data_IF_330754752785
#
_entry.id   IF_330754752785
#
_cell.length_a   1.000
_cell.length_b   1.000
_cell.length_c   1.000
_cell.angle_alpha   90.00
_cell.angle_beta   90.00
_cell.angle_gamma   90.00
#
_symmetry.space_group_name_H-M   'P 1'
#
loop_
_entity.id
_entity.type
_entity.pdbx_description
1 polymer ?
#
# COMPACT_ATOMS: atom_id res chain seq x y z
N UNK A 1 21.99 -14.34 -8.02
CA UNK A 1 20.74 -15.12 -7.85
C UNK A 1 20.30 -14.91 -7.20
N UNK A 2 19.44 -14.06 -6.49
CA UNK A 2 18.49 -14.25 -5.28
C UNK A 2 17.56 -15.27 -5.43
N UNK A 3 17.39 -16.53 -4.29
CA UNK A 3 16.72 -17.02 -4.25
C UNK A 3 15.60 -16.75 -3.97
N UNK A 4 14.52 -16.79 -4.53
CA UNK A 4 12.62 -16.89 -4.25
C UNK A 4 12.27 -17.01 -3.05
N UNK A 5 12.03 -15.55 -2.31
CA UNK A 5 12.04 -15.90 -0.81
C UNK A 5 10.41 -16.35 -1.35
N UNK A 6 10.45 -17.49 -0.54
CA UNK A 6 9.36 -18.36 -0.28
C UNK A 6 7.89 -17.80 0.18
N UNK A 7 8.31 -16.77 0.75
CA UNK A 7 7.19 -15.71 0.85
C UNK A 7 6.36 -14.77 0.47
N UNK A 8 7.44 -13.98 -0.86
CA UNK A 8 7.38 -13.30 -2.05
C UNK A 8 6.49 -14.10 -3.20
N UNK A 9 6.76 -15.74 -2.96
CA UNK A 9 6.42 -16.83 -3.76
C UNK A 9 4.94 -17.11 -3.37
N UNK A 10 4.35 -17.46 -2.48
CA UNK A 10 2.82 -16.99 -1.90
C UNK A 10 2.19 -15.84 -1.92
N UNK A 11 2.70 -14.97 -1.98
CA UNK A 11 1.98 -13.72 -1.34
C UNK A 11 1.49 -13.81 -3.02
N UNK A 12 2.12 -13.95 -4.10
CA UNK A 12 1.96 -13.83 -5.40
C UNK A 12 1.08 -14.97 -5.78
N UNK A 13 1.68 -16.14 -5.46
CA UNK A 13 0.13 -16.84 -5.42
C UNK A 13 -0.82 -16.49 -5.37
N UNK A 14 -1.37 -15.95 -3.95
CA UNK A 14 -2.38 -15.46 -3.89
C UNK A 14 -2.97 -14.13 -4.40
N UNK A 15 -2.29 -13.49 -4.91
CA UNK A 15 -2.70 -11.81 -5.61
C UNK A 15 -2.78 -12.41 -7.13
N UNK A 16 -2.05 -13.10 -7.44
CA UNK A 16 -2.48 -13.65 -8.89
C UNK A 16 -3.80 -14.61 -9.02
N UNK A 17 -4.58 -15.06 -7.94
CA UNK A 17 -5.80 -15.68 -7.90
C UNK A 17 -6.53 -14.92 -7.54
N UNK A 18 -6.48 -14.19 -7.27
CA UNK A 18 -7.48 -12.83 -6.70
C UNK A 18 -7.52 -11.32 -7.56
N UNK A 19 -6.28 -10.94 -8.62
CA UNK A 19 -6.35 -10.28 -9.17
C UNK A 19 -7.34 -10.58 -10.38
N UNK A 20 -7.61 -12.09 -10.82
CA UNK A 20 -8.38 -12.15 -12.07
C UNK A 20 -9.69 -12.08 -11.54
N UNK A 21 -10.21 -11.89 -10.63
CA UNK A 21 -11.36 -11.48 -10.37
C UNK A 21 -12.24 -10.70 -10.44
N UNK A 22 -12.82 -10.41 -11.74
CA UNK A 22 -13.56 -8.74 -12.23
C UNK A 22 -14.66 -8.66 -11.12
N UNK A 23 -15.35 -10.03 -10.75
CA UNK A 23 -16.65 -9.24 -9.42
C UNK A 23 -15.93 -9.00 -8.33
N UNK A 24 -16.31 -7.58 -7.99
CA UNK A 24 -15.19 -7.31 -6.45
C UNK A 24 -15.96 -7.97 -5.25
N UNK A 25 -17.25 -7.99 -5.57
CA UNK A 25 -17.58 -9.13 -4.20
C UNK A 25 -16.89 -10.03 -3.80
N UNK A 26 -16.68 -10.93 -5.15
CA UNK A 26 -16.45 -12.12 -5.30
C UNK A 26 -14.93 -12.36 -4.75
N UNK A 27 -13.81 -11.23 -5.48
CA UNK A 27 -12.60 -10.91 -4.72
C UNK A 27 -12.14 -10.81 -3.10
N UNK A 28 -13.49 -9.85 -2.68
CA UNK A 28 -13.18 -9.46 -1.50
C UNK A 28 -13.68 -10.96 -0.43
N UNK A 29 -14.33 -11.82 -1.34
CA UNK A 29 -14.99 -13.33 -0.46
C UNK A 29 -13.68 -13.78 -0.56
N UNK A 30 -13.33 -13.70 -1.98
CA UNK A 30 -12.20 -14.96 -2.11
C UNK A 30 -10.72 -14.28 -0.84
N UNK A 31 -10.58 -13.59 -1.17
CA UNK A 31 -9.61 -12.45 0.32
C UNK A 31 -9.83 -12.85 1.60
N UNK A 32 -10.96 -12.47 1.24
CA UNK A 32 -11.37 -12.67 3.20
C UNK A 32 -11.41 -14.61 3.56
N UNK A 33 -11.85 -15.03 2.14
CA UNK A 33 -11.21 -16.92 2.80
C UNK A 33 -9.94 -17.37 3.02
N UNK A 34 -9.28 -16.49 2.38
CA UNK A 34 -7.69 -16.66 2.07
C UNK A 34 -7.40 -15.97 3.38
N UNK A 35 -7.74 -14.95 3.98
CA UNK A 35 -7.51 -13.63 5.11
C UNK A 35 -7.71 -15.04 6.25
N UNK A 36 -8.57 -15.89 6.38
CA UNK A 36 -9.41 -16.76 7.07
C UNK A 36 -8.86 -17.98 7.98
N UNK A 37 -7.48 -18.46 6.04
CA UNK A 37 -6.83 -19.51 6.50
C UNK A 37 -5.56 -18.94 6.45
N UNK A 38 -5.19 -17.95 7.37
CA UNK A 38 -3.95 -17.18 7.34
C UNK A 38 -3.21 -17.62 7.68
N UNK A 39 -2.51 -18.49 8.85
CA UNK A 39 -2.00 -18.73 10.88
C UNK A 39 -0.81 -18.17 10.87
N UNK A 40 0.13 -18.31 9.83
CA UNK A 40 1.57 -17.72 10.37
C UNK A 40 1.86 -16.61 9.11
N UNK A 41 2.63 -16.87 8.13
CA UNK A 41 3.81 -16.44 6.51
C UNK A 41 3.11 -15.43 6.36
N UNK A 42 1.60 -15.61 5.60
CA UNK A 42 1.36 -13.82 5.39
C UNK A 42 1.16 -12.84 6.24
N UNK A 43 0.62 -13.54 7.26
CA UNK A 43 0.08 -12.77 8.81
C UNK A 43 1.42 -11.94 9.17
N UNK A 44 2.62 -12.69 9.12
CA UNK A 44 4.08 -12.14 9.49
C UNK A 44 4.74 -11.35 8.55
N UNK A 45 4.51 -11.48 7.34
CA UNK A 45 4.63 -10.36 6.08
C UNK A 45 3.88 -9.30 6.03
N UNK A 46 2.79 -9.32 6.39
CA UNK A 46 1.46 -7.79 6.63
C UNK A 46 1.96 -6.99 7.97
N UNK A 47 2.51 -7.92 8.99
CA UNK A 47 3.01 -7.77 10.05
C UNK A 47 4.45 -6.82 9.93
N UNK A 48 5.05 -7.63 9.19
CA UNK A 48 6.62 -6.80 8.94
C UNK A 48 6.83 -5.69 7.94
N UNK A 49 5.71 -5.82 6.30
CA UNK A 49 5.09 -4.36 6.55
C UNK A 49 4.54 -3.29 7.22
N UNK A 50 3.56 -4.20 7.82
CA UNK A 50 2.85 -2.77 9.01
C UNK A 50 4.21 -2.52 9.83
N UNK A 51 5.60 -3.40 10.29
CA UNK A 51 6.28 -2.86 11.48
C UNK A 51 7.43 -1.85 10.64
N UNK A 52 7.97 -1.96 9.63
CA UNK A 52 8.55 -1.25 8.81
C UNK A 52 7.47 0.02 9.02
N UNK A 53 6.30 0.88 8.48
CA UNK A 53 5.65 2.01 8.78
C UNK A 53 5.46 2.42 10.37
N UNK A 54 4.60 1.25 10.84
CA UNK A 54 4.18 1.78 12.27
C UNK A 54 5.72 1.71 13.48
N UNK A 55 6.74 1.22 13.18
CA UNK A 55 7.47 1.19 14.29
C UNK A 55 9.28 1.82 13.65
N UNK A 56 9.09 2.85 12.22
CA UNK A 56 10.16 2.88 11.87
C UNK A 56 9.60 4.79 11.37
N UNK A 57 9.63 5.49 12.12
CA UNK A 57 9.86 6.76 11.80
C UNK A 57 10.50 7.11 10.44
N UNK A 58 11.63 6.70 9.67
CA UNK A 58 11.93 7.46 8.69
C UNK A 58 11.14 6.84 7.80
N UNK A 59 10.37 5.95 7.50
CA UNK A 59 9.63 5.32 6.78
C UNK A 59 8.54 6.23 6.74
N UNK A 60 8.03 7.03 7.35
CA UNK A 60 6.96 8.31 7.40
C UNK A 60 8.11 9.48 6.49
N UNK A 61 9.25 10.00 7.03
CA UNK A 61 9.90 10.86 6.31
C UNK A 61 10.23 10.17 4.49
N UNK A 62 10.11 9.04 4.44
CA UNK A 62 10.22 8.38 2.78
C UNK A 62 8.81 8.67 2.32
N UNK A 63 7.87 8.56 2.97
CA UNK A 63 6.61 9.18 2.22
C UNK A 63 6.36 10.39 2.08
N UNK A 64 6.75 10.99 2.87
CA UNK A 64 6.33 12.88 2.65
C UNK A 64 7.84 13.07 1.79
N UNK A 65 9.06 12.82 1.31
CA UNK A 65 10.08 13.21 0.46
C UNK A 65 9.26 12.79 -0.92
N UNK A 66 8.62 11.39 -0.80
CA UNK A 66 7.88 11.14 -2.11
C UNK A 66 6.92 11.99 -2.44
N UNK A 67 5.75 12.79 -1.49
CA UNK A 67 4.74 13.44 -1.99
C UNK A 67 5.12 14.72 -2.18
N UNK A 68 6.23 15.24 -1.56
CA UNK A 68 6.80 16.45 -1.72
C UNK A 68 7.64 16.77 -3.23
N UNK A 69 7.84 15.80 -3.46
CA UNK A 69 8.83 15.03 -5.26
C UNK A 69 7.22 15.19 -6.14
N UNK A 70 6.29 14.96 -5.70
CA UNK A 70 5.10 14.35 -6.22
C UNK A 70 4.84 16.12 -6.92
N UNK A 71 4.45 16.87 -5.44
CA UNK A 71 4.17 18.13 -5.76
C UNK A 71 4.85 18.71 -7.01
N UNK A 72 5.80 19.01 -6.60
CA UNK A 72 7.02 19.71 -7.10
C UNK A 72 7.50 19.06 -9.01
N UNK A 73 6.86 18.05 -9.63
CA UNK A 73 7.09 17.67 -10.45
C UNK A 73 4.92 17.27 -11.05
N UNK A 74 4.46 17.81 -11.07
CA UNK A 74 2.76 18.09 -11.00
C UNK A 74 3.11 18.25 -12.68
N UNK A 75 4.07 19.11 -13.16
CA UNK A 75 3.38 19.23 -14.41
C UNK A 75 4.18 17.53 -15.33
N UNK A 76 4.87 16.87 -14.52
CA UNK A 76 5.15 15.90 -15.32
C UNK A 76 4.34 14.58 -15.15
N UNK A 77 3.05 14.71 -14.83
CA UNK A 77 2.08 13.69 -14.48
C UNK A 77 1.89 12.68 -16.00
N UNK A 78 2.21 12.91 -16.70
CA UNK A 78 1.99 12.03 -18.07
C UNK A 78 3.64 10.90 -17.87
N UNK A 79 4.49 11.79 -17.62
CA UNK A 79 5.87 10.69 -17.59
C UNK A 79 5.72 9.55 -16.49
N UNK A 80 5.94 8.63 -17.43
CA UNK A 80 6.16 6.95 -16.81
C UNK A 80 6.81 7.07 -15.39
N UNK A 81 8.38 7.90 -14.74
CA UNK A 81 8.73 8.07 -13.60
C UNK A 81 7.57 8.82 -12.55
N UNK A 82 7.11 9.68 -13.03
CA UNK A 82 6.21 10.60 -11.68
C UNK A 82 4.97 9.47 -11.92
N UNK A 83 4.43 8.78 -12.63
CA UNK A 83 3.55 7.56 -12.69
C UNK A 83 3.80 6.31 -11.17
N UNK A 84 5.45 5.74 -11.91
CA UNK A 84 5.65 5.02 -10.69
C UNK A 84 5.90 5.46 -9.46
N UNK A 85 6.36 7.16 -9.05
CA UNK A 85 6.77 7.29 -7.67
C UNK A 85 5.29 7.69 -7.05
N UNK A 86 3.99 8.01 -8.49
CA UNK A 86 2.76 8.16 -7.60
C UNK A 86 2.28 6.96 -7.10
N UNK A 87 2.05 5.51 -8.00
CA UNK A 87 1.77 4.64 -7.42
C UNK A 87 2.27 4.37 -6.45
N UNK A 88 3.57 4.39 -5.97
CA UNK A 88 4.44 3.96 -4.82
C UNK A 88 3.73 4.92 -4.15
N UNK A 89 3.42 5.76 -3.70
CA UNK A 89 3.24 6.61 -2.60
C UNK A 89 1.79 6.23 -1.97
N UNK A 90 0.78 6.18 -2.76
CA UNK A 90 -0.80 5.81 -2.76
C UNK A 90 -0.91 4.40 -2.13
N UNK A 91 0.40 3.60 -2.39
CA UNK A 91 0.36 2.10 -1.73
C UNK A 91 1.09 2.25 -0.41
N UNK A 92 2.22 3.16 -0.33
CA UNK A 92 2.24 3.37 1.05
C UNK A 92 1.94 4.37 1.91
N UNK A 93 1.07 5.25 1.53
CA UNK A 93 -0.11 5.87 1.94
C UNK A 93 -1.27 4.80 2.67
N UNK A 94 -1.48 4.30 2.05
CA UNK A 94 -2.83 2.93 1.87
C UNK A 94 -1.91 2.11 3.03
N UNK A 95 -0.91 2.12 3.22
CA UNK A 95 -0.14 0.96 4.05
C UNK A 95 0.22 1.52 5.44
N UNK A 96 0.15 2.85 6.01
CA UNK A 96 0.41 3.58 7.00
C UNK A 96 -1.00 3.75 7.79
N UNK A 97 -2.32 3.68 7.01
CA UNK A 97 -3.53 3.55 7.33
C UNK A 97 -3.50 2.41 8.87
N UNK A 98 -2.46 1.39 8.54
CA UNK A 98 -3.19 0.04 9.21
C UNK A 98 -1.97 0.71 10.69
N UNK A 99 -1.56 1.84 10.80
CA UNK A 99 -0.76 2.49 11.99
C UNK A 99 -1.77 3.16 12.85
N UNK A 100 -2.95 3.63 12.42
CA UNK A 100 -3.41 4.63 13.04
C UNK A 100 -4.17 4.36 14.45
N UNK A 101 -5.06 4.75 15.38
CA UNK A 101 -5.87 4.32 16.23
C UNK A 101 -7.28 3.69 15.50
N UNK A 102 -7.30 4.88 14.98
CA UNK A 102 -8.85 4.24 14.37
C UNK A 102 -9.09 3.02 13.46
N UNK A 103 -8.37 2.45 12.67
CA UNK A 103 -7.86 1.49 12.28
C UNK A 103 -8.24 0.30 12.85
N UNK A 104 -7.78 0.52 14.45
CA UNK A 104 -7.69 -0.98 14.90
C UNK A 104 -9.64 -0.66 15.75
N UNK A 105 -10.07 0.23 14.94
CA UNK A 105 -11.69 0.13 16.02
C UNK A 105 -12.65 0.33 14.90
N UNK A 106 -12.22 0.19 13.53
CA UNK A 106 -13.02 -0.24 12.79
C UNK A 106 -13.56 -2.09 12.26
N UNK A 107 -14.82 -2.46 11.78
CA UNK A 107 -14.93 -3.77 11.55
C UNK A 107 -13.69 -4.32 10.39
N UNK A 108 -13.68 -6.07 10.57
CA UNK A 108 -13.10 -6.40 9.73
C UNK A 108 -13.66 -6.44 8.29
N UNK A 109 -14.84 -6.56 8.18
CA UNK A 109 -15.37 -5.78 6.55
C UNK A 109 -15.14 -4.65 5.86
N UNK A 110 -14.86 -4.15 7.00
CA UNK A 110 -14.67 -2.36 7.01
C UNK A 110 -13.36 -2.41 5.90
N UNK A 111 -12.19 -3.01 6.82
CA UNK A 111 -10.99 -3.12 6.66
C UNK A 111 -10.48 -3.87 5.14
N UNK A 112 -11.60 -5.14 5.20
CA UNK A 112 -11.39 -5.47 3.73
C UNK A 112 -11.36 -4.82 2.31
N UNK A 113 -12.51 -4.13 2.54
CA UNK A 113 -13.17 -2.99 1.53
C UNK A 113 -12.02 -1.79 1.05
N UNK A 114 -10.83 -1.29 1.88
CA UNK A 114 -9.73 -0.85 2.25
C UNK A 114 -8.39 -2.09 1.42
N UNK A 115 -8.36 -3.09 1.63
CA UNK A 115 -6.94 -3.73 1.96
C UNK A 115 -7.34 -4.53 0.57
N UNK A 116 -8.42 -5.31 -0.12
CA UNK A 116 -8.41 -6.18 -1.19
C UNK A 116 -8.24 -4.83 -2.41
N UNK A 117 -8.63 -3.85 -2.29
CA UNK A 117 -7.98 -2.93 -4.21
C UNK A 117 -6.21 -2.26 -3.66
N UNK A 118 -6.28 -2.23 -2.62
CA UNK A 118 -4.71 -1.82 -1.76
C UNK A 118 -3.50 -2.68 -2.42
N UNK A 119 -3.50 -4.41 -1.95
CA UNK A 119 -2.84 -5.36 -2.09
C UNK A 119 -2.76 -5.45 -4.02
N UNK A 120 -3.80 -5.38 -4.36
CA UNK A 120 -4.02 -5.62 -5.71
C UNK A 120 -3.31 -4.36 -6.66
N UNK A 121 -3.25 -2.71 -5.89
CA UNK A 121 -2.35 -2.36 -6.64
C UNK A 121 -1.07 -2.66 -6.49
N UNK A 122 -0.68 -2.82 -4.54
CA UNK A 122 1.02 -3.66 -4.51
C UNK A 122 1.42 -4.16 -5.59
N UNK A 123 0.49 -5.72 -5.94
CA UNK A 123 0.70 -6.42 -6.71
C UNK A 123 0.45 -6.39 -8.31
N UNK A 124 -0.08 -5.03 -8.59
CA UNK A 124 -0.07 -4.37 -10.40
C UNK A 124 1.10 -3.84 -10.18
N UNK A 125 1.53 -2.98 -9.13
CA UNK A 125 3.23 -2.18 -9.01
C UNK A 125 3.99 -3.21 -8.99
N UNK A 126 4.02 -4.33 -8.47
CA UNK A 126 5.39 -5.23 -8.88
C UNK A 126 5.49 -6.13 -10.30
N UNK A 127 4.08 -6.36 -10.42
CA UNK A 127 4.13 -6.81 -12.25
C UNK A 127 4.40 -5.58 -13.06
N UNK A 128 4.17 -4.27 -13.03
CA UNK A 128 4.63 -3.51 -13.75
C UNK A 128 6.39 -2.90 -13.86
N UNK A 129 6.83 -3.24 -12.57
CA UNK A 129 8.47 -3.19 -12.49
C UNK A 129 9.13 -4.51 -13.11
N UNK A 130 8.31 -5.95 -13.18
CA UNK A 130 9.07 -6.94 -13.50
C UNK A 130 10.71 -6.91 -14.37
N UNK A 131 9.80 -6.31 -15.53
CA UNK A 131 10.88 -6.02 -16.48
C UNK A 131 12.56 -5.31 -16.47
N UNK A 132 11.97 -4.20 -15.42
CA UNK A 132 13.07 -3.31 -15.05
C UNK A 132 12.86 -1.96 -15.13
N UNK A 133 12.86 -1.14 -15.18
CA UNK A 133 12.53 0.77 -14.84
C UNK A 133 12.42 1.18 -16.26
N UNK A 134 13.27 0.23 -17.16
CA UNK A 134 13.47 0.47 -18.51
C UNK A 134 12.27 0.03 -19.27
N UNK A 135 11.69 -0.76 -19.12
CA UNK A 135 10.65 -1.56 -19.78
C UNK A 135 9.66 -1.84 -18.74
N UNK A 136 8.62 -0.91 -18.60
CA UNK A 136 7.53 -0.89 -18.12
C UNK A 136 6.59 -1.03 -18.46
N UNK A 137 5.83 -2.17 -17.52
CA UNK A 137 4.53 -2.59 -17.94
C UNK A 137 3.27 -1.54 -17.77
N UNK A 138 2.76 -0.61 -18.49
CA UNK A 138 2.02 0.58 -18.47
C UNK A 138 0.45 0.33 -18.49
N UNK A 139 0.21 -0.99 -18.27
CA UNK A 139 -1.26 -1.82 -18.27
C UNK A 139 -1.07 -1.94 -16.91
N UNK A 140 -0.57 -2.53 -15.94
CA UNK A 140 -0.26 -2.80 -14.85
C UNK A 140 0.10 -1.95 -13.85
N UNK A 141 0.77 -0.86 -14.17
CA UNK A 141 1.47 0.51 -14.03
C UNK A 141 0.21 1.36 -13.66
N UNK A 142 -0.98 1.14 -14.43
CA UNK A 142 -2.16 2.08 -14.83
C UNK A 142 -3.31 1.32 -13.65
N UNK A 143 -3.16 -0.02 -13.64
CA UNK A 143 -3.94 -0.94 -12.89
C UNK A 143 -3.66 -1.08 -11.46
N UNK A 144 -2.17 -0.41 -11.08
CA UNK A 144 -1.59 -0.41 -9.91
C UNK A 144 -2.42 1.36 -8.82
N UNK A 145 -2.24 2.22 -9.86
CA UNK A 145 -2.77 3.54 -9.79
C UNK A 145 -3.66 3.58 -9.49
N UNK A 146 -5.09 2.75 -10.20
CA UNK A 146 -6.43 3.02 -10.21
C UNK A 146 -6.71 2.81 -8.61
N UNK A 147 -6.33 1.09 -8.65
CA UNK A 147 -6.67 0.60 -6.85
C UNK A 147 -6.21 0.48 -6.25
N UNK A 148 -4.85 1.88 -6.08
CA UNK A 148 -4.17 2.70 -4.76
C UNK A 148 -5.22 3.53 -4.74
N UNK A 149 -5.91 4.20 -5.74
CA UNK A 149 -6.49 5.54 -5.54
C UNK A 149 -7.88 4.94 -5.22
N UNK A 150 -9.30 3.72 -5.58
CA UNK A 150 -10.03 3.32 -4.90
C UNK A 150 -10.21 2.96 -3.51
N UNK A 151 -9.00 2.28 -3.00
CA UNK A 151 -8.48 2.31 -1.69
C UNK A 151 -8.34 3.30 -0.71
N UNK A 152 -7.34 4.66 -1.34
CA UNK A 152 -7.93 5.50 -0.32
C UNK A 152 -8.84 5.94 -0.60
N UNK A 153 -10.04 6.09 -1.49
CA UNK A 153 -11.35 6.65 -1.47
C UNK A 153 -12.37 6.45 -0.62
N UNK A 154 -11.97 4.74 -0.10
CA UNK A 154 -12.91 3.96 0.44
C UNK A 154 -12.47 4.41 1.99
N UNK A 155 -10.82 4.55 2.21
CA UNK A 155 -10.57 5.05 3.49
C UNK A 155 -10.66 6.46 4.30
N UNK A 156 -10.68 7.25 2.67
CA UNK A 156 -11.59 8.82 3.32
C UNK A 156 -13.04 8.50 3.70
N UNK A 157 -13.77 8.15 2.92
CA UNK A 157 -15.42 7.82 3.34
C UNK A 157 -15.47 7.28 5.28
N UNK A 158 -14.41 6.75 4.89
CA UNK A 158 -14.32 6.36 6.63
C UNK A 158 -13.27 7.11 7.68
N UNK A 159 -13.45 8.55 7.34
CA UNK A 159 -12.53 9.21 7.45
C UNK A 159 -10.94 9.06 8.05
N UNK A 160 -10.76 7.71 7.55
CA UNK A 160 -9.20 7.66 8.28
C UNK A 160 -8.16 7.92 7.69
N UNK A 161 -8.47 8.85 6.41
CA UNK A 161 -6.97 9.85 5.72
C UNK A 161 -6.59 11.41 6.61
N UNK A 162 -7.68 11.58 7.06
CA UNK A 162 -7.71 12.48 8.05
C UNK A 162 -6.90 12.10 9.52
N UNK A 163 -7.26 11.25 9.73
CA UNK A 163 -6.50 10.94 11.02
C UNK A 163 -5.43 10.54 10.97
N UNK A 164 -4.63 9.75 9.28
CA UNK A 164 -3.78 9.63 9.39
C UNK A 164 -2.63 10.64 8.96
N UNK A 165 -3.68 11.56 8.70
CA UNK A 165 -2.68 13.14 9.08
C UNK A 165 -2.01 13.51 10.07
N UNK A 166 -3.30 13.70 10.92
CA UNK A 166 -2.80 13.68 11.95
C UNK A 166 -1.94 12.64 12.97
N UNK A 167 -2.08 11.43 12.58
CA UNK A 167 -0.79 10.51 12.99
C UNK A 167 0.77 11.52 12.79
N UNK A 168 0.73 11.37 11.19
CA UNK A 168 1.69 12.03 10.06
C UNK A 168 2.39 12.82 10.95
N UNK A 169 1.77 13.88 11.69
CA UNK A 169 2.00 15.28 11.94
C UNK A 169 2.70 15.38 13.67
N UNK A 170 2.04 13.96 13.67
CA UNK A 170 2.57 13.47 15.57
C UNK A 170 3.43 12.66 15.64
N UNK A 171 3.91 12.09 14.84
CA UNK A 171 4.82 11.23 14.77
C UNK A 171 6.27 12.31 14.14
N UNK A 172 6.21 13.48 13.12
CA UNK A 172 7.46 14.05 12.93
C UNK A 172 7.63 14.88 13.92
N UNK A 173 6.76 15.58 15.08
CA UNK A 173 6.83 16.18 16.01
C UNK A 173 7.85 15.95 16.91
N UNK A 174 7.41 14.29 17.24
CA UNK A 174 8.23 13.42 17.83
C UNK A 174 9.54 13.24 17.75
N UNK A 175 9.96 13.01 16.24
CA UNK A 175 11.38 12.54 15.73
C UNK A 175 11.93 13.90 15.69
N UNK A 176 11.36 15.03 15.48
CA UNK A 176 12.16 16.42 15.17
C UNK A 176 12.80 16.51 17.10
N UNK A 177 12.02 16.53 17.90
CA UNK A 177 11.92 16.82 19.64
C UNK A 177 13.63 15.78 19.95
N UNK A 178 13.14 14.47 18.57
CA UNK A 178 14.24 13.17 19.52
C UNK A 178 15.72 13.39 18.77
N UNK A 179 15.39 14.08 17.74
CA UNK A 179 16.98 14.55 17.16
C UNK A 179 17.55 15.78 17.88
N UNK A 180 16.75 16.67 18.28
CA UNK A 180 17.35 18.08 18.97
C UNK A 180 17.78 17.83 20.46
N UNK A 181 17.69 16.43 20.73
CA UNK A 181 18.08 16.44 22.63
C UNK A 181 19.79 15.38 22.05
#
# INVERSE_FOLDING_TARGET
MTENDPIDSAFKSIMEKIYWIDDLEKAENELAKWLRKMDGDLRNLLLERREKYCKNPMSIMEIIGLQNYLDSNESNKKQTEYRIAMARELIDVGLLLQCIFLWNQISHDLKAKILTPLYKASYAYELALKNGLENIDETHLNRSIQMAEEALEKADDLGLLDELRKYIENSLGKFISSTSN
#
